data_IF_067730879811
#
_entry.id   IF_067730879811
#
_cell.length_a   1.000
_cell.length_b   1.000
_cell.length_c   1.000
_cell.angle_alpha   90.00
_cell.angle_beta   90.00
_cell.angle_gamma   90.00
#
_symmetry.space_group_name_H-M   'P 1'
#
loop_
_entity.id
_entity.type
_entity.pdbx_description
1 polymer ?
#
# COMPACT_ATOMS: atom_id res chain seq x y z
N UNK A 1 -6.53 3.99 0.37
CA UNK A 1 -8.09 3.13 1.00
C UNK A 1 -7.68 2.55 2.12
N UNK A 2 -7.42 1.40 1.39
CA UNK A 2 -6.72 0.08 2.33
C UNK A 2 -5.67 0.25 3.24
N UNK A 3 -4.82 1.16 3.26
CA UNK A 3 -3.72 1.48 4.66
C UNK A 3 -4.77 1.98 5.52
N UNK A 4 -5.26 3.34 5.13
CA UNK A 4 -6.44 3.74 6.04
C UNK A 4 -7.08 3.43 6.67
N UNK A 5 -7.60 2.45 6.41
CA UNK A 5 -8.84 1.89 7.17
C UNK A 5 -7.55 0.29 8.06
N UNK A 6 -6.40 -0.02 8.61
CA UNK A 6 -5.77 -0.60 8.96
C UNK A 6 -5.31 -2.01 8.19
N UNK A 7 -5.68 -1.99 6.73
CA UNK A 7 -5.16 -3.36 6.41
C UNK A 7 -3.55 -3.70 6.32
N UNK A 8 -3.34 -4.69 6.64
CA UNK A 8 -1.86 -4.83 6.86
C UNK A 8 -1.48 -5.68 5.65
N UNK A 9 -2.30 -6.05 4.85
CA UNK A 9 -2.17 -7.08 3.64
C UNK A 9 -3.05 -6.71 2.30
N UNK A 10 -2.12 -6.79 1.25
CA UNK A 10 -2.79 -6.72 0.22
C UNK A 10 -2.85 -7.56 -1.19
N UNK A 11 -3.73 -8.14 -1.78
CA UNK A 11 -3.29 -9.27 -2.93
C UNK A 11 -3.44 -8.49 -4.01
N UNK A 12 -2.74 -8.44 -5.28
CA UNK A 12 -3.12 -8.25 -6.44
C UNK A 12 -2.19 -9.66 -7.08
N UNK A 13 -2.52 -9.05 -8.49
CA UNK A 13 -1.87 -9.77 -9.78
C UNK A 13 -0.55 -9.54 -9.57
N UNK A 14 0.43 -10.90 -10.07
CA UNK A 14 1.78 -10.94 -9.92
C UNK A 14 2.64 -9.29 -10.61
N UNK A 15 2.29 -8.88 -11.61
CA UNK A 15 2.75 -7.82 -12.65
C UNK A 15 2.50 -6.42 -11.98
N UNK A 16 1.08 -6.63 -10.68
CA UNK A 16 1.07 -5.50 -10.10
C UNK A 16 1.78 -5.34 -8.79
N UNK A 17 2.01 -5.89 -8.41
CA UNK A 17 3.15 -6.26 -6.51
C UNK A 17 3.96 -5.34 -6.85
N UNK A 18 5.02 -5.02 -7.59
CA UNK A 18 5.77 -3.59 -7.51
C UNK A 18 5.11 -2.36 -7.52
N UNK A 19 3.98 -2.10 -7.87
CA UNK A 19 3.29 -0.93 -7.94
C UNK A 19 2.89 -1.18 -6.37
N UNK A 20 2.04 -2.09 -6.10
CA UNK A 20 1.39 -2.11 -4.20
C UNK A 20 2.05 -2.07 -3.66
N UNK A 21 2.91 -2.39 -3.55
CA UNK A 21 4.58 -2.26 -2.57
C UNK A 21 4.79 -0.41 -2.94
N UNK A 22 5.11 -0.21 -3.68
CA UNK A 22 5.45 1.78 -4.40
C UNK A 22 3.94 2.17 -3.63
N UNK A 23 2.90 1.88 -3.75
CA UNK A 23 1.79 3.14 -3.00
C UNK A 23 1.31 2.69 -2.01
N UNK A 24 1.92 1.23 -1.10
CA UNK A 24 2.02 1.57 0.61
C UNK A 24 3.08 2.24 0.97
N UNK A 25 4.57 2.08 -0.01
CA UNK A 25 5.24 2.86 0.78
C UNK A 25 4.63 5.06 0.76
N UNK A 26 4.05 5.16 -0.50
CA UNK A 26 3.98 6.46 -0.41
C UNK A 26 2.68 6.92 0.47
N UNK A 27 1.47 5.75 0.93
CA UNK A 27 0.57 5.91 1.74
C UNK A 27 1.04 5.73 2.73
N UNK A 28 2.05 5.08 3.46
CA UNK A 28 2.77 5.29 4.89
C UNK A 28 3.45 6.32 5.37
N UNK A 29 4.17 7.15 4.17
CA UNK A 29 5.10 8.50 4.42
C UNK A 29 3.78 9.64 4.17
N UNK A 30 2.75 9.41 4.23
CA UNK A 30 2.02 10.68 3.60
C UNK A 30 0.98 10.35 5.21
N UNK A 31 0.72 9.43 5.68
CA UNK A 31 0.61 9.12 6.93
C UNK A 31 1.45 9.70 8.34
N UNK A 32 2.56 9.29 8.05
CA UNK A 32 3.43 10.00 8.98
C UNK A 32 3.55 11.82 9.14
N UNK A 33 2.88 12.48 8.00
CA UNK A 33 3.09 13.93 7.86
C UNK A 33 2.04 14.73 8.34
#
# INVERSE_FOLDING_TARGET
FCHKIGLDYVSCSPFRVPIARLAAAQAAIKEMK
#
